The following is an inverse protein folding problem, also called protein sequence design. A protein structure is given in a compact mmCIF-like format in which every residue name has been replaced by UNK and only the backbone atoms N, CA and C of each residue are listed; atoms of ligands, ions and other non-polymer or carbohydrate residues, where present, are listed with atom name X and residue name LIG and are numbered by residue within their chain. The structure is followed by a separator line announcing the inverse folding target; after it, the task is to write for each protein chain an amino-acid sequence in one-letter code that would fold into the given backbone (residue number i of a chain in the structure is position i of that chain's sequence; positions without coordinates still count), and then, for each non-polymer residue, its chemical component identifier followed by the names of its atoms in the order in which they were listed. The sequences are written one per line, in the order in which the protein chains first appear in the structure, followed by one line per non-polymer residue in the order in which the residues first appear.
data_IF_170961313853
#
_entry.id   IF_170961313853
#
_cell.length_a   1.000
_cell.length_b   1.000
_cell.length_c   1.000
_cell.angle_alpha   90.00
_cell.angle_beta   90.00
_cell.angle_gamma   90.00
#
_symmetry.space_group_name_H-M   'P 1'
#
loop_
_entity.id
_entity.type
_entity.pdbx_description
1 polymer ?
#
# COMPACT_ATOMS: atom_id res chain seq x y z
N UNK A 1 11.75 11.80 13.71
CA UNK A 1 11.71 10.84 11.58
C UNK A 1 13.40 11.10 11.45
N UNK A 2 14.08 9.91 11.32
CA UNK A 2 15.77 10.32 11.13
C UNK A 2 15.44 9.99 9.85
N UNK A 3 16.49 10.86 9.28
CA UNK A 3 16.94 11.08 7.63
C UNK A 3 16.48 10.00 6.94
N UNK A 4 17.18 8.61 7.21
CA UNK A 4 17.29 7.25 6.66
C UNK A 4 16.06 6.77 6.72
N UNK A 5 15.21 6.88 7.42
CA UNK A 5 13.34 6.22 7.80
C UNK A 5 12.59 7.39 6.72
N UNK A 6 12.98 8.53 6.42
CA UNK A 6 12.83 9.75 5.35
C UNK A 6 12.54 9.02 3.97
N UNK A 7 14.12 8.66 3.83
CA UNK A 7 14.47 8.03 2.34
C UNK A 7 13.60 7.13 2.26
N UNK A 8 13.98 5.85 3.62
CA UNK A 8 13.48 4.26 3.31
C UNK A 8 11.57 4.50 2.81
N UNK A 9 11.13 5.14 3.61
CA UNK A 9 9.49 5.63 3.14
C UNK A 9 9.24 5.71 1.60
N UNK A 10 10.35 7.42 1.47
CA UNK A 10 9.92 7.83 0.61
C UNK A 10 10.09 6.58 -1.00
N UNK A 11 11.56 5.65 -0.98
CA UNK A 11 11.80 5.06 -1.84
C UNK A 11 10.39 3.54 -1.93
N UNK A 12 10.22 3.44 -0.74
CA UNK A 12 9.01 2.09 -0.21
C UNK A 12 7.40 3.02 -1.66
N UNK A 13 7.66 4.53 -1.19
CA UNK A 13 6.42 5.07 -2.03
C UNK A 13 6.54 5.14 -2.90
N UNK A 14 7.57 5.18 -3.78
CA UNK A 14 7.72 5.07 -5.49
C UNK A 14 7.83 3.47 -5.94
N UNK A 15 8.67 2.71 -5.21
CA UNK A 15 8.40 1.24 -6.06
C UNK A 15 6.90 1.29 -5.92
N UNK A 16 5.88 1.38 -4.83
CA UNK A 16 4.33 1.06 -4.62
C UNK A 16 3.96 1.39 -5.71
N UNK A 17 4.48 2.81 -6.28
CA UNK A 17 3.84 3.28 -8.09
C UNK A 17 4.25 2.13 -8.77
N UNK A 18 5.38 1.83 -9.31
CA UNK A 18 5.79 1.86 -10.17
C UNK A 18 6.21 0.28 -10.21
N UNK A 19 6.12 -0.84 -9.37
CA UNK A 19 6.10 -2.10 -9.33
C UNK A 19 4.65 -2.57 -9.01
N UNK A 20 3.97 -3.93 -9.83
CA UNK A 20 2.81 -4.51 -10.09
C UNK A 20 2.83 -5.50 -9.08
N UNK A 21 3.87 -6.24 -8.51
CA UNK A 21 3.63 -6.85 -7.24
C UNK A 21 4.96 -6.71 -5.70
N UNK A 22 4.41 -7.21 -4.73
CA UNK A 22 5.58 -6.88 -3.58
C UNK A 22 5.05 -7.98 -2.84
N UNK A 23 6.51 -8.33 -2.17
CA UNK A 23 6.57 -9.68 -1.46
C UNK A 23 6.91 -9.12 0.23
N UNK A 24 7.08 -10.42 1.18
CA UNK A 24 8.00 -9.60 2.69
C UNK A 24 9.17 -10.83 2.69
N UNK A 25 10.17 -10.33 3.03
CA UNK A 25 11.21 -11.50 2.96
C UNK A 25 11.40 -11.30 4.54
N UNK A 26 11.63 -12.30 5.13
CA UNK A 26 12.24 -12.83 6.23
C UNK A 26 13.39 -12.53 6.30
N UNK A 27 13.87 -11.94 7.53
CA UNK A 27 14.64 -11.22 8.62
C UNK A 27 15.92 -12.08 8.42
N UNK A 28 17.14 -11.65 7.49
CA UNK A 28 18.58 -11.98 7.77
C UNK A 28 19.62 -11.25 8.52
N UNK A 29 19.92 -11.74 9.88
CA UNK A 29 21.20 -11.08 10.72
C UNK A 29 22.82 -11.48 9.90
N UNK A 30 23.04 -10.07 9.34
CA UNK A 30 24.30 -9.46 8.95
C UNK A 30 24.92 -9.26 7.90
N UNK A 31 25.72 -8.67 7.35
CA UNK A 31 26.25 -8.10 6.40
C UNK A 31 25.18 -8.37 4.71
N UNK A 32 24.75 -9.37 4.89
CA UNK A 32 23.56 -9.17 3.72
C UNK A 32 22.34 -8.91 3.70
N UNK A 33 22.18 -8.52 5.26
CA UNK A 33 20.71 -7.57 5.12
C UNK A 33 20.22 -6.57 4.02
N UNK A 34 18.96 -6.49 3.99
CA UNK A 34 18.67 -5.96 2.54
C UNK A 34 17.04 -5.45 3.16
N UNK A 35 16.95 -4.19 3.54
CA UNK A 35 15.56 -3.39 3.84
C UNK A 35 14.31 -3.50 2.78
N UNK A 36 15.10 -3.13 1.59
CA UNK A 36 14.51 -3.12 -0.27
C UNK A 36 15.04 -4.30 -1.01
N UNK A 37 14.40 -5.45 -1.56
CA UNK A 37 15.40 -6.00 -2.27
C UNK A 37 14.06 -5.56 -3.93
N UNK A 38 14.99 -5.20 -4.78
CA UNK A 38 14.16 -5.10 -6.24
C UNK A 38 14.47 -6.21 -7.30
N UNK A 39 13.75 -6.99 -7.92
CA UNK A 39 13.27 -7.88 -9.20
C UNK A 39 12.22 -7.41 -9.95
N UNK A 40 13.25 -6.93 -11.03
CA UNK A 40 12.27 -6.42 -12.30
C UNK A 40 10.70 -6.20 -11.98
N UNK A 41 9.79 -6.46 -12.14
CA UNK A 41 8.36 -5.12 -11.76
C UNK A 41 7.94 -5.82 -10.26
N UNK A 42 9.30 -6.56 -9.41
CA UNK A 42 8.52 -6.87 -8.57
C UNK A 42 9.42 -5.90 -7.22
N UNK A 43 8.98 -5.58 -5.65
CA UNK A 43 9.61 -5.34 -4.86
C UNK A 43 9.42 -6.07 -3.45
N UNK A 44 10.50 -6.50 -2.89
CA UNK A 44 10.11 -7.31 -1.47
C UNK A 44 10.85 -6.20 -0.23
N UNK A 45 10.32 -6.21 0.82
CA UNK A 45 10.28 -5.83 2.02
C UNK A 45 10.79 -6.81 3.41
N UNK A 46 11.94 -6.24 3.70
CA UNK A 46 12.43 -7.10 4.85
C UNK A 46 11.16 -6.82 6.22
N UNK A 47 10.90 -8.14 6.91
CA UNK A 47 9.75 -7.99 7.95
C UNK A 47 10.42 -7.48 9.56
N UNK A 48 11.42 -6.67 8.99
CA UNK A 48 12.18 -6.05 10.26
C UNK A 48 11.96 -4.54 10.27
N UNK A 49 11.43 -4.00 8.98
CA UNK A 49 10.65 -2.75 8.92
C UNK A 49 9.37 -1.99 9.97
N UNK A 50 8.82 -3.35 10.22
CA UNK A 50 8.09 -2.73 10.92
C UNK A 50 8.29 -2.89 12.45
N UNK A 51 9.12 -3.19 13.03
CA UNK A 51 10.12 -4.18 14.23
C UNK A 51 10.92 -3.04 14.67
N UNK A 52 11.68 -2.24 13.31
CA UNK A 52 12.86 -1.88 14.02
C UNK A 52 13.18 -0.30 13.95
N UNK A 53 12.08 0.07 12.84
CA UNK A 53 12.31 1.85 12.57
C UNK A 53 10.82 2.17 12.04
N UNK A 54 9.95 1.52 10.93
CA UNK A 54 9.29 2.47 10.12
C UNK A 54 7.72 2.55 11.27
N UNK A 55 7.10 1.73 11.68
CA UNK A 55 5.94 1.35 12.02
C UNK A 55 5.73 2.79 13.39
N UNK A 56 7.25 2.49 14.47
CA UNK A 56 7.42 3.82 15.47
C UNK A 56 7.75 4.67 14.72
N UNK A 57 8.42 5.10 14.07
CA UNK A 57 8.90 6.74 13.69
C UNK A 57 7.09 6.93 12.87
N UNK A 58 6.90 6.26 12.12
CA UNK A 58 5.51 7.21 11.80
C UNK A 58 4.34 7.25 13.04
N UNK A 59 4.18 6.84 13.71
CA UNK A 59 3.50 6.63 14.78
C UNK A 59 3.59 8.21 15.71
N UNK A 60 5.20 7.86 15.76
CA UNK A 60 5.62 8.97 16.85
C UNK A 60 5.29 10.29 16.06
N UNK A 61 5.56 10.41 14.52
CA UNK A 61 5.62 11.48 14.12
C UNK A 61 4.13 12.26 13.80
N UNK A 62 3.26 11.34 14.02
CA UNK A 62 2.09 12.00 13.38
C UNK A 62 1.27 12.20 14.92
N UNK A 63 1.88 11.72 15.73
CA UNK A 63 1.60 12.08 17.10
C UNK A 63 2.08 13.43 17.69
N UNK A 64 3.38 13.37 17.21
CA UNK A 64 4.55 15.19 17.18
C UNK A 64 3.59 15.98 16.51
N UNK A 65 3.19 15.98 15.18
CA UNK A 65 2.90 16.88 14.29
C UNK A 65 1.45 17.73 14.72
N UNK A 66 0.52 16.44 15.15
CA UNK A 66 -0.88 16.80 15.44
C UNK A 66 -1.57 16.31 13.96
N UNK A 67 -0.50 16.75 13.06
CA UNK A 67 -0.67 16.02 11.11
C UNK A 67 -1.09 14.42 11.32
N UNK A 68 -2.44 14.50 10.60
CA UNK A 68 -2.47 13.00 9.91
C UNK A 68 -1.38 12.74 8.87
N UNK A 69 -1.22 11.34 9.12
CA UNK A 69 -0.12 10.59 8.38
C UNK A 69 0.04 10.78 6.76
N UNK A 70 0.93 11.12 6.46
CA UNK A 70 1.03 11.36 5.11
C UNK A 70 0.44 10.39 4.00
N UNK A 71 0.30 10.31 2.41
CA UNK A 71 0.11 9.64 1.76
C UNK A 71 1.09 8.30 1.42
N UNK A 72 2.12 8.42 2.05
CA UNK A 72 3.76 8.03 1.46
C UNK A 72 3.28 7.25 3.46
N UNK A 73 3.63 7.58 3.97
CA UNK A 73 3.00 6.90 5.42
C UNK A 73 2.13 5.92 5.73
N UNK A 74 1.07 5.87 5.50
CA UNK A 74 0.06 5.34 4.88
C UNK A 74 0.10 4.48 4.13
N UNK A 75 0.79 4.13 2.58
CA UNK A 75 1.54 3.53 1.89
C UNK A 75 2.01 2.62 2.50
N UNK A 76 3.24 2.65 3.42
CA UNK A 76 4.00 1.47 4.19
C UNK A 76 3.62 0.89 4.75
N UNK A 77 2.65 1.45 6.29
CA UNK A 77 1.76 0.97 6.76
C UNK A 77 0.96 -0.32 6.35
N UNK A 78 0.67 -0.18 5.16
CA UNK A 78 -0.94 -1.04 4.55
C UNK A 78 -0.67 -1.61 3.99
N UNK A 79 1.04 -2.00 3.58
CA UNK A 79 1.78 -3.04 2.69
C UNK A 79 2.08 -3.71 3.93
N UNK A 80 2.11 -3.90 5.08
CA UNK A 80 2.15 -4.79 5.89
C UNK A 80 1.37 -4.98 7.13
N UNK A 81 0.30 -3.94 7.36
CA UNK A 81 -1.13 -4.60 7.92
C UNK A 81 -2.41 -4.05 7.38
N UNK A 82 -2.53 -4.74 6.11
CA UNK A 82 -3.88 -4.45 5.07
C UNK A 82 -5.40 -4.31 5.81
N UNK A 83 -5.59 -4.81 6.97
CA UNK A 83 -6.61 -5.23 7.55
C UNK A 83 -7.20 -4.15 8.47
N UNK A 84 -6.10 -3.27 8.88
CA UNK A 84 -6.26 -1.71 9.38
C UNK A 84 -7.58 -0.78 8.82
N UNK A 85 -8.64 -1.25 9.39
CA UNK A 85 -10.06 -0.25 8.93
C UNK A 85 -9.35 1.89 8.97
N UNK A 86 -9.07 1.90 10.05
CA UNK A 86 -8.53 3.55 10.16
C UNK A 86 -7.33 4.11 9.37
N UNK A 87 -6.44 3.38 8.88
CA UNK A 87 -5.72 3.30 7.90
C UNK A 87 -6.08 3.77 6.77
N UNK A 88 -7.47 2.88 6.13
CA UNK A 88 -8.23 3.38 4.90
C UNK A 88 -8.84 4.20 4.80
N UNK A 89 -9.65 4.18 5.84
CA UNK A 89 -10.63 5.63 6.35
C UNK A 89 -9.61 6.97 6.16
N UNK A 90 -8.25 6.91 6.62
CA UNK A 90 -7.94 8.19 6.47
C UNK A 90 -7.19 8.42 4.94
N UNK A 91 -7.20 7.18 3.90
CA UNK A 91 -6.90 7.77 2.41
C UNK A 91 -7.86 8.11 1.94
N UNK A 92 -9.19 7.57 2.29
CA UNK A 92 -10.47 7.82 1.62
C UNK A 92 -10.51 9.42 1.94
N UNK A 93 -9.90 9.81 2.85
CA UNK A 93 -9.99 11.45 3.77
C UNK A 93 -8.93 12.06 2.84
N UNK A 94 -7.97 11.77 2.56
CA UNK A 94 -7.09 12.24 1.32
C UNK A 94 -7.64 12.07 -0.05
N UNK A 95 -8.49 11.28 -0.40
CA UNK A 95 -8.84 11.09 -1.52
C UNK A 95 -9.82 12.42 -2.16
N UNK A 96 -10.49 12.57 -0.68
CA UNK A 96 -11.89 13.31 -0.93
C UNK A 96 -11.44 15.01 -0.49
N UNK A 97 -10.28 15.20 -0.05
CA UNK A 97 -9.54 16.23 -0.13
C UNK A 97 -8.64 16.48 -1.33
N UNK A 98 -8.61 15.76 -2.35
CA UNK A 98 -7.79 15.66 -3.75
C UNK A 98 -6.55 15.37 -3.53
N UNK A 99 -6.09 14.89 -2.39
CA UNK A 99 -4.30 14.67 -2.10
C UNK A 99 -3.97 13.47 -2.48
N UNK A 100 -4.75 12.55 -3.14
CA UNK A 100 -5.05 11.26 -3.83
C UNK A 100 -6.06 11.58 -4.92
N UNK A 101 -5.59 10.52 -6.10
CA UNK A 101 -6.00 9.76 -7.12
C UNK A 101 -6.87 8.62 -6.98
N UNK A 102 -8.41 8.37 -7.38
CA UNK A 102 -8.88 6.95 -8.14
C UNK A 102 -7.55 6.63 -8.35
N UNK A 103 -7.23 6.51 -9.39
CA UNK A 103 -5.98 5.90 -10.50
C UNK A 103 -5.08 4.91 -9.27
N UNK A 104 -4.24 5.92 -8.72
CA UNK A 104 -2.98 5.65 -7.68
C UNK A 104 -3.84 4.47 -6.83
N UNK A 105 -5.20 4.76 -5.92
CA UNK A 105 -5.46 3.99 -4.82
C UNK A 105 -5.78 2.79 -5.55
N UNK A 106 -6.75 2.51 -6.93
CA UNK A 106 -6.67 1.47 -7.78
C UNK A 106 -5.59 0.26 -7.40
N UNK A 107 -4.43 1.59 -8.22
CA UNK A 107 -3.00 0.68 -8.51
C UNK A 107 -2.62 0.31 -7.03
N UNK A 108 -2.76 1.21 -5.74
CA UNK A 108 -2.19 0.64 -4.39
C UNK A 108 -3.01 -1.00 -3.98
N UNK A 109 -4.30 -0.56 -4.06
CA UNK A 109 -5.08 -1.51 -3.74
C UNK A 109 -5.11 -2.94 -4.21
N UNK A 110 -4.65 -3.16 -5.76
CA UNK A 110 -4.48 -3.93 -6.47
C UNK A 110 -3.13 -4.76 -6.24
N UNK A 111 -2.10 -3.83 -6.15
CA UNK A 111 -0.76 -4.23 -5.26
C UNK A 111 -0.48 -5.15 -3.85
N UNK A 112 -1.94 -4.28 -2.87
CA UNK A 112 -2.23 -4.73 -1.35
C UNK A 112 -3.07 -6.12 -1.60
N UNK A 113 -3.69 -6.10 -2.58
CA UNK A 113 -4.76 -7.40 -2.89
C UNK A 113 -3.88 -8.72 -3.69
N UNK A 114 -2.81 -8.18 -4.51
CA UNK A 114 -2.13 -9.48 -4.69
C UNK A 114 -1.38 -10.17 -3.96
N UNK A 115 -0.86 -9.09 -2.99
CA UNK A 115 -0.14 -10.14 -1.25
C UNK A 115 -1.48 -10.35 -1.04
N UNK A 116 -2.12 -9.70 -0.26
CA UNK A 116 -3.59 -10.39 0.35
C UNK A 116 -4.76 -10.54 0.20
N UNK A 117 -4.70 -11.48 -0.73
CA UNK A 117 -6.40 -11.48 -1.58
C UNK A 117 -7.42 -11.72 -0.63
N UNK A 118 -6.98 -12.15 0.86
CA UNK A 118 -8.10 -12.26 1.22
C UNK A 118 -8.39 -11.16 2.38
N UNK A 119 -7.72 -9.65 2.26
CA UNK A 119 -8.30 -8.73 2.94
C UNK A 119 -9.50 -8.29 2.41
N UNK A 120 -10.28 -8.37 3.76
CA UNK A 120 -11.63 -7.23 3.34
C UNK A 120 -11.65 -6.14 3.07
N UNK A 121 -10.83 -5.38 3.90
CA UNK A 121 -10.74 -3.85 3.87
C UNK A 121 -9.89 -3.32 2.62
N UNK A 122 -9.21 -4.03 1.92
CA UNK A 122 -8.89 -3.04 0.54
C UNK A 122 -9.55 -3.76 -0.51
N UNK A 123 -10.58 -4.19 -0.03
CA UNK A 123 -11.65 -4.52 -1.11
C UNK A 123 -13.09 -3.60 -0.98
N UNK A 124 -12.92 -3.77 0.62
CA UNK A 124 -13.88 -2.64 0.76
C UNK A 124 -13.72 -1.36 0.24
N UNK A 125 -12.31 -0.56 0.48
CA UNK A 125 -12.00 0.10 -0.01
C UNK A 125 -11.79 0.70 -1.42
N UNK A 126 -11.56 -0.45 -2.63
CA UNK A 126 -12.15 -0.79 -3.64
C UNK A 126 -13.17 -0.17 -4.15
N UNK A 127 -14.37 -1.13 -3.99
CA UNK A 127 -15.60 -0.62 -4.45
C UNK A 127 -15.78 0.43 -3.59
N UNK A 128 -15.43 0.65 -2.81
CA UNK A 128 -16.16 2.52 -2.31
C UNK A 128 -15.62 3.45 -3.48
N UNK A 129 -14.16 3.43 -4.18
CA UNK A 129 -13.96 4.41 -5.48
C UNK A 129 -14.70 3.95 -6.35
N UNK A 130 -14.77 2.49 -6.87
CA UNK A 130 -15.28 2.58 -8.03
C UNK A 130 -16.92 2.83 -7.72
N UNK A 131 -17.41 2.82 -7.01
CA UNK A 131 -18.85 3.69 -6.91
C UNK A 131 -18.93 5.09 -6.93
N UNK A 132 -17.65 5.71 -7.27
CA UNK A 132 -17.52 7.35 -7.26
C UNK A 132 -17.31 7.22 -8.53
N UNK A 133 -16.89 6.36 -9.31
CA UNK A 133 -16.39 7.09 -10.81
C UNK A 133 -17.84 7.48 -12.05
N UNK A 134 -17.68 7.93 -12.64
CA UNK A 134 -18.64 8.10 -13.49
C UNK A 134 -18.68 6.73 -14.94
N UNK A 135 -19.57 6.36 -15.15
CA UNK A 135 -19.65 5.16 -16.15
C UNK A 135 -18.65 5.37 -17.28
N UNK A 136 -18.35 6.52 -17.84
CA UNK A 136 -16.98 6.16 -18.50
C UNK A 136 -15.66 5.87 -17.72
N UNK A 137 -15.14 6.68 -16.82
CA UNK A 137 -14.25 6.06 -16.19
C UNK A 137 -14.43 4.49 -15.70
N UNK A 138 -15.54 3.76 -15.16
CA UNK A 138 -16.05 2.37 -14.72
C UNK A 138 -15.36 1.54 -15.90
N UNK A 139 -16.65 2.00 -16.98
CA UNK A 139 -16.57 1.37 -18.25
C UNK A 139 -15.04 1.08 -18.62
N UNK A 140 -14.45 2.09 -18.77
CA UNK A 140 -13.19 1.92 -19.21
C UNK A 140 -11.60 0.99 -18.09
N UNK A 141 -12.32 0.68 -16.95
CA UNK A 141 -11.62 0.16 -15.71
C UNK A 141 -12.55 -1.26 -15.87
N UNK A 142 -13.14 -1.93 -16.38
CA UNK A 142 -14.49 -2.91 -16.10
C UNK A 142 -12.95 -4.45 -16.53
N UNK A 143 -12.44 -4.09 -17.33
CA UNK A 143 -11.59 -5.23 -17.79
C UNK A 143 -10.32 -5.88 -17.05
N UNK A 144 -10.18 -4.37 -16.51
CA UNK A 144 -8.78 -5.00 -15.23
C UNK A 144 -9.50 -5.18 -14.16
N UNK A 145 -10.73 -5.07 -13.58
CA UNK A 145 -11.11 -5.13 -12.53
C UNK A 145 -11.87 -6.90 -12.75
N UNK A 146 -12.19 -7.23 -13.74
CA UNK A 146 -12.49 -8.11 -13.79
C UNK A 146 -11.03 -9.42 -14.08
N UNK A 147 -10.45 -9.03 -14.66
CA UNK A 147 -9.01 -9.52 -14.50
C UNK A 147 -8.81 -9.70 -12.97
N UNK A 148 -8.57 -8.81 -12.22
CA UNK A 148 -8.14 -8.81 -10.46
C UNK A 148 -8.73 -9.66 -9.89
N UNK A 149 -10.36 -9.56 -10.29
CA UNK A 149 -11.37 -10.82 -9.80
C UNK A 149 -10.92 -11.98 -10.04
N UNK A 150 -11.12 -12.35 -11.30
CA UNK A 150 -10.32 -13.07 -11.53
C UNK A 150 -9.16 -13.67 -11.22
N UNK A 151 -8.07 -13.35 -11.19
CA UNK A 151 -6.76 -13.56 -10.53
C UNK A 151 -6.77 -13.79 -8.52
N UNK A 152 -7.82 -12.78 -7.82
CA UNK A 152 -7.70 -13.54 -6.53
C UNK A 152 -8.68 -14.31 -6.49
N UNK A 153 -9.76 -14.60 -7.24
CA UNK A 153 -10.56 -15.80 -6.95
C UNK A 153 -9.79 -17.23 -7.33
N UNK A 154 -8.48 -17.35 -8.15
CA UNK A 154 -7.59 -18.62 -8.29
C UNK A 154 -7.00 -18.69 -7.30
N UNK A 155 -6.67 -17.50 -6.08
CA UNK A 155 -6.07 -17.40 -5.34
C UNK A 155 -6.71 -17.96 -3.95
N UNK A 156 -7.81 -17.78 -3.82
CA UNK A 156 -8.90 -18.90 -2.92
C UNK A 156 -8.84 -20.41 -3.19
N UNK A 157 -8.65 -21.14 -4.35
CA UNK A 157 -8.59 -22.54 -4.56
C UNK A 157 -7.63 -23.44 -3.79
#
# INVERSE_FOLDING_TARGET
MSAENSELISRIFILSKLKKEYDLIPHIDGPDHKEILEVDHSFALCDCLPRQSLWLSIYQSSLKSQDPPSIANLNVLLLFIPSCTTLWHRRKELLLNGQATPSDELSFTRLVLNRFPRATEPLQHRHWILERLSNEEFESLAREEIDLCEALGDKHR
#
